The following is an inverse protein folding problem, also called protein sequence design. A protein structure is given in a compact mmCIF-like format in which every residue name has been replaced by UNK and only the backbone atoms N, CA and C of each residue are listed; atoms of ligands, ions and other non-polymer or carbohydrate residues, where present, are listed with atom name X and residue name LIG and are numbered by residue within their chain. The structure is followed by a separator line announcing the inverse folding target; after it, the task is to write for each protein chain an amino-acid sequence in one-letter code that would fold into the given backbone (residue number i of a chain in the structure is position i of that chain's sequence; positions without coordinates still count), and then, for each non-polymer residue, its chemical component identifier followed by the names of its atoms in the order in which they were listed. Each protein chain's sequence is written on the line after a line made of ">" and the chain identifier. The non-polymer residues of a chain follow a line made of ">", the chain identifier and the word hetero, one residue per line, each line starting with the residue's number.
data_IF_738095767503
#
_entry.id   IF_738095767503
#
_cell.length_a   1.000
_cell.length_b   1.000
_cell.length_c   1.000
_cell.angle_alpha   90.00
_cell.angle_beta   90.00
_cell.angle_gamma   90.00
#
_symmetry.space_group_name_H-M   'P 1'
#
loop_
_entity.id
_entity.type
_entity.pdbx_description
1 polymer ?
#
# COMPACT_ATOMS: atom_id res chain seq x y z
N UNK A 1 -17.90 -14.90 -6.88
CA UNK A 1 -17.40 -14.51 -7.87
C UNK A 1 -17.83 -13.26 -7.96
N UNK A 2 -17.35 -12.24 -6.99
CA UNK A 2 -17.11 -10.79 -6.87
C UNK A 2 -15.93 -10.40 -5.99
N UNK A 3 -14.72 -9.80 -6.69
CA UNK A 3 -14.23 -9.29 -6.69
C UNK A 3 -13.68 -8.10 -6.42
N UNK A 4 -13.84 -7.62 -5.04
CA UNK A 4 -12.79 -6.51 -4.96
C UNK A 4 -13.11 -5.17 -5.45
N UNK A 5 -13.90 -3.76 -4.63
CA UNK A 5 -13.68 -2.71 -4.82
C UNK A 5 -13.50 -2.37 -3.08
N UNK A 6 -12.19 -1.95 -3.33
CA UNK A 6 -11.29 -1.26 -2.18
C UNK A 6 -11.81 0.53 -2.38
N UNK A 7 -12.29 0.71 -1.39
CA UNK A 7 -12.93 2.00 -1.15
C UNK A 7 -11.69 3.14 -0.23
N UNK A 8 -10.71 3.52 -0.49
CA UNK A 8 -10.36 4.47 0.30
C UNK A 8 -11.55 5.67 0.32
N UNK A 9 -11.87 5.46 1.97
CA UNK A 9 -13.58 6.40 2.43
C UNK A 9 -12.85 7.61 1.96
N UNK A 10 -12.03 8.29 1.82
CA UNK A 10 -11.93 10.00 1.04
C UNK A 10 -11.78 10.54 -0.41
N UNK A 11 -11.27 9.31 -1.28
CA UNK A 11 -11.49 10.09 -2.21
C UNK A 11 -11.66 8.66 -3.78
N UNK A 12 -11.94 7.21 -2.86
CA UNK A 12 -12.75 6.37 -3.80
C UNK A 12 -11.91 5.53 -4.41
N UNK A 13 -10.68 5.29 -4.63
CA UNK A 13 -9.66 4.90 -5.34
C UNK A 13 -10.06 3.47 -5.58
N UNK A 14 -9.96 2.84 -6.51
CA UNK A 14 -9.85 1.77 -7.06
C UNK A 14 -8.19 1.18 -7.87
N UNK A 15 -7.75 0.83 -7.48
CA UNK A 15 -6.52 0.42 -8.29
C UNK A 15 -6.63 -1.24 -7.65
N UNK A 16 -5.93 -1.71 -9.14
CA UNK A 16 -6.09 -3.05 -9.40
C UNK A 16 -5.04 -3.64 -8.79
N UNK A 17 -4.83 -4.92 -7.86
CA UNK A 17 -3.58 -5.59 -7.28
C UNK A 17 -2.39 -5.48 -8.14
N UNK A 18 -2.94 -6.61 -9.00
CA UNK A 18 -1.88 -6.81 -10.52
C UNK A 18 -1.04 -6.05 -10.90
N UNK A 19 -1.10 -4.62 -10.95
CA UNK A 19 -0.19 -3.94 -11.21
C UNK A 19 1.04 -3.62 -9.77
N UNK A 20 1.13 -4.14 -9.10
CA UNK A 20 1.80 -3.59 -7.96
C UNK A 20 3.25 -4.82 -7.55
N UNK A 21 2.62 -6.18 -7.91
CA UNK A 21 3.51 -7.43 -7.46
C UNK A 21 4.25 -7.73 -8.27
N UNK A 22 5.48 -6.97 -8.32
CA UNK A 22 6.58 -8.08 -8.53
C UNK A 22 8.04 -6.63 -8.29
N UNK A 23 7.97 -5.63 -8.04
CA UNK A 23 9.36 -4.73 -7.81
C UNK A 23 9.16 -3.91 -6.79
N UNK A 24 9.18 -5.33 -5.70
CA UNK A 24 9.27 -4.95 -4.24
C UNK A 24 10.88 -4.57 -3.55
N UNK A 25 11.54 -3.40 -3.36
CA UNK A 25 12.52 -2.98 -2.80
C UNK A 25 13.79 -3.91 -3.09
N UNK A 26 14.42 -3.80 -4.20
CA UNK A 26 15.35 -4.07 -4.71
C UNK A 26 16.39 -2.86 -4.43
N UNK A 27 17.33 -3.21 -4.06
CA UNK A 27 18.36 -1.27 -3.47
C UNK A 27 18.83 -1.38 -5.04
N UNK A 28 18.24 -0.25 -5.45
CA UNK A 28 19.04 -0.09 -7.31
C UNK A 28 19.89 0.70 -6.87
N UNK A 29 21.20 0.44 -7.17
CA UNK A 29 22.00 1.03 -7.42
C UNK A 29 22.93 1.99 -8.35
N UNK A 30 21.71 2.11 -9.54
CA UNK A 30 22.17 2.70 -10.97
C UNK A 30 21.16 3.73 -10.83
N UNK A 31 21.83 5.08 -11.52
CA UNK A 31 20.96 6.04 -11.70
C UNK A 31 19.87 5.83 -12.86
N UNK A 32 20.07 4.89 -13.55
CA UNK A 32 18.86 4.63 -14.68
C UNK A 32 17.74 3.72 -13.32
N UNK A 33 18.17 3.57 -12.81
CA UNK A 33 16.80 2.26 -12.03
C UNK A 33 16.10 3.61 -11.27
N UNK A 34 16.35 4.48 -10.56
CA UNK A 34 15.65 5.65 -10.29
C UNK A 34 14.76 6.09 -10.85
N UNK A 35 15.18 6.49 -12.19
CA UNK A 35 14.84 7.14 -13.48
C UNK A 35 13.61 5.99 -13.72
N UNK A 36 14.41 4.30 -14.11
CA UNK A 36 12.56 4.35 -14.49
C UNK A 36 11.58 3.87 -13.11
N UNK A 37 11.74 3.71 -11.85
CA UNK A 37 10.92 3.72 -10.85
C UNK A 37 10.06 5.43 -11.03
N UNK A 38 10.93 6.32 -10.86
CA UNK A 38 10.25 7.54 -10.98
C UNK A 38 9.27 7.69 -12.40
N UNK A 39 9.59 7.11 -13.48
CA UNK A 39 8.96 6.90 -14.40
C UNK A 39 7.20 6.30 -14.34
N UNK A 40 7.85 5.17 -14.04
CA UNK A 40 6.64 4.15 -13.44
C UNK A 40 5.68 4.88 -12.59
N UNK A 41 5.80 5.78 -11.72
CA UNK A 41 5.32 6.45 -10.71
C UNK A 41 4.41 8.06 -11.53
N UNK A 42 4.92 8.33 -12.16
CA UNK A 42 4.59 9.46 -13.34
C UNK A 42 3.35 8.79 -14.25
N UNK A 43 3.64 7.40 -14.73
CA UNK A 43 2.77 6.88 -15.87
C UNK A 43 1.51 5.98 -14.78
N UNK A 44 1.90 5.75 -13.53
CA UNK A 44 0.81 5.23 -12.98
C UNK A 44 -0.30 6.68 -12.25
N UNK A 45 0.68 7.62 -11.92
CA UNK A 45 -0.63 8.79 -11.45
C UNK A 45 -1.17 9.22 -12.64
N UNK A 46 -0.49 9.67 -13.55
CA UNK A 46 -1.33 10.23 -15.09
C UNK A 46 -2.62 9.03 -15.56
N UNK A 47 -2.76 7.78 -15.49
CA UNK A 47 -3.51 6.60 -15.39
C UNK A 47 -4.77 6.66 -14.75
N UNK A 48 -4.53 7.27 -13.62
CA UNK A 48 -5.57 7.64 -12.36
C UNK A 48 -5.91 9.12 -12.99
N UNK A 49 -5.37 9.95 -13.36
CA UNK A 49 -5.72 11.37 -13.56
C UNK A 49 -6.89 11.48 -14.86
N UNK A 50 -6.50 10.41 -15.55
CA UNK A 50 -7.21 9.83 -16.79
C UNK A 50 -8.60 8.84 -16.43
N UNK A 51 -8.50 8.24 -15.53
CA UNK A 51 -9.62 7.18 -15.08
C UNK A 51 -10.89 8.19 -14.12
N UNK A 52 -10.16 9.13 -13.58
CA UNK A 52 -11.04 9.37 -12.65
C UNK A 52 -11.94 10.53 -13.26
N UNK A 53 -13.37 10.82 -12.31
CA UNK A 53 -14.43 11.28 -13.36
C UNK A 53 -14.93 12.32 -12.00
N UNK A 54 -14.52 12.46 -10.59
CA UNK A 54 -14.87 13.67 -9.88
C UNK A 54 -13.59 14.47 -10.56
N UNK A 55 -14.46 15.87 -10.52
CA UNK A 55 -13.39 16.64 -11.11
C UNK A 55 -12.55 17.44 -10.19
N UNK A 56 -12.85 17.42 -8.50
CA UNK A 56 -11.89 17.47 -7.74
C UNK A 56 -10.92 16.64 -7.84
N UNK A 57 -11.30 15.90 -7.69
CA UNK A 57 -9.89 14.49 -7.27
C UNK A 57 -9.44 14.24 -8.52
N UNK A 58 -9.63 14.85 -10.26
CA UNK A 58 -8.96 14.92 -10.99
C UNK A 58 -7.97 15.80 -11.00
N UNK A 59 -8.55 17.43 -10.07
CA UNK A 59 -7.46 18.58 -9.92
C UNK A 59 -6.43 18.15 -9.10
N UNK A 60 -6.92 17.45 -7.90
CA UNK A 60 -5.60 16.91 -6.69
C UNK A 60 -4.74 16.12 -7.76
N UNK A 61 -5.02 15.15 -8.52
CA UNK A 61 -4.10 14.57 -8.93
C UNK A 61 -3.43 14.62 -9.50
N UNK A 62 -4.16 15.38 -10.83
CA UNK A 62 -2.74 16.99 -11.69
C UNK A 62 -1.86 17.02 -10.88
N UNK A 63 -2.59 18.31 -9.66
CA UNK A 63 -1.36 18.47 -9.02
C UNK A 63 -0.21 17.50 -8.53
N UNK A 64 -0.54 16.48 -7.81
CA UNK A 64 0.12 15.51 -7.74
C UNK A 64 1.30 14.94 -8.97
N UNK A 65 0.63 14.69 -9.68
CA UNK A 65 1.73 14.52 -11.08
C UNK A 65 2.29 15.70 -11.48
N UNK A 66 1.84 16.87 -11.16
CA UNK A 66 2.79 18.13 -11.39
C UNK A 66 3.78 17.94 -10.65
N UNK A 67 4.34 17.62 -9.72
CA UNK A 67 4.98 17.62 -8.25
C UNK A 67 5.76 16.73 -9.10
N UNK A 68 5.50 15.32 -8.67
CA UNK A 68 6.25 14.45 -9.03
C UNK A 68 7.10 14.48 -10.18
N UNK A 69 6.48 14.87 -11.28
CA UNK A 69 7.19 15.24 -12.90
C UNK A 69 7.95 16.33 -12.80
N UNK A 70 7.81 17.11 -12.10
CA UNK A 70 8.76 18.53 -11.58
C UNK A 70 9.70 18.17 -11.12
N UNK A 71 9.76 16.86 -10.33
CA UNK A 71 10.68 16.25 -8.96
C UNK A 71 11.86 15.87 -10.15
N UNK A 72 10.99 14.87 -10.98
CA UNK A 72 11.47 13.76 -12.18
C UNK A 72 12.45 14.99 -12.80
N UNK A 73 12.20 15.63 -13.64
CA UNK A 73 13.09 16.46 -14.27
C UNK A 73 14.22 17.12 -13.86
N UNK A 74 13.66 17.99 -12.66
CA UNK A 74 14.96 18.30 -12.07
C UNK A 74 15.94 17.50 -11.27
N UNK A 75 15.66 16.42 -11.03
CA UNK A 75 16.68 15.44 -10.49
C UNK A 75 17.60 14.51 -11.37
N UNK A 76 16.30 14.02 -12.29
CA UNK A 76 17.10 12.93 -13.29
C UNK A 76 16.87 13.06 -14.81
N UNK A 77 16.54 13.93 -15.32
CA UNK A 77 16.09 14.12 -16.88
C UNK A 77 16.13 15.65 -16.79
N UNK A 78 16.37 16.89 -16.57
CA UNK A 78 16.83 18.16 -17.23
C UNK A 78 16.78 18.33 -18.37
N UNK A 79 16.11 18.64 -19.18
CA UNK A 79 15.62 18.96 -20.10
C UNK A 79 14.71 20.34 -20.67
N UNK A 80 14.91 20.45 -21.50
CA UNK A 80 14.30 21.85 -22.16
C UNK A 80 12.89 21.15 -22.62
N UNK A 81 12.73 20.26 -23.43
CA UNK A 81 11.99 19.48 -23.87
C UNK A 81 10.74 18.86 -22.72
N UNK A 82 11.37 18.05 -21.51
CA UNK A 82 10.53 17.52 -20.60
C UNK A 82 9.71 18.86 -19.49
N UNK A 83 10.53 19.66 -19.42
CA UNK A 83 10.00 20.89 -19.15
C UNK A 83 8.72 21.44 -19.68
N UNK A 84 8.92 21.83 -21.49
CA UNK A 84 7.60 21.65 -22.37
C UNK A 84 6.76 20.94 -22.12
N UNK A 85 6.73 19.62 -21.86
CA UNK A 85 5.51 18.73 -21.64
C UNK A 85 5.31 18.36 -20.28
N UNK A 86 6.02 18.98 -19.20
CA UNK A 86 5.26 19.60 -17.76
C UNK A 86 4.44 20.64 -17.93
N UNK A 87 4.36 21.70 -18.92
CA UNK A 87 4.00 23.03 -18.51
C UNK A 87 2.59 22.12 -19.19
N UNK A 88 2.66 21.60 -20.81
CA UNK A 88 1.77 20.88 -21.55
C UNK A 88 0.78 20.00 -21.05
N UNK A 89 1.09 19.54 -20.09
CA UNK A 89 0.36 18.66 -19.13
C UNK A 89 -0.39 18.85 -17.95
N UNK A 90 0.39 19.88 -17.45
CA UNK A 90 -0.58 20.28 -15.89
C UNK A 90 -1.03 21.60 -16.20
N UNK A 91 -0.73 22.63 -17.49
CA UNK A 91 -1.22 23.85 -17.78
C UNK A 91 -1.83 24.41 -19.37
N UNK A 92 -1.80 23.40 -20.13
CA UNK A 92 -2.75 23.60 -21.17
C UNK A 92 -4.14 23.95 -21.29
N UNK A 93 -4.64 23.74 -20.19
CA UNK A 93 -6.05 24.09 -20.22
C UNK A 93 -6.16 25.45 -19.63
N UNK A 94 -4.80 25.79 -19.05
CA UNK A 94 -5.02 27.33 -18.60
C UNK A 94 -4.13 28.59 -19.82
N UNK A 95 -3.21 27.51 -20.52
CA UNK A 95 -2.83 27.72 -21.70
C UNK A 95 -4.40 28.39 -22.93
N UNK A 96 -5.08 27.37 -22.82
CA UNK A 96 -6.27 27.31 -24.16
C UNK A 96 -7.03 28.24 -23.86
N UNK A 97 -7.25 28.70 -22.15
CA UNK A 97 -8.29 29.85 -21.50
C UNK A 97 -7.75 31.04 -22.38
N UNK A 98 -6.22 31.44 -21.75
CA UNK A 98 -5.70 32.53 -22.00
C UNK A 98 -5.30 32.86 -24.17
N UNK A 99 -5.11 31.85 -24.45
CA UNK A 99 -5.16 31.50 -25.42
C UNK A 99 -6.43 32.27 -26.18
N UNK A 100 -7.76 31.86 -26.08
CA UNK A 100 -9.10 31.99 -26.42
C UNK A 100 -9.31 33.17 -25.76
N UNK A 101 -9.17 33.80 -24.72
CA UNK A 101 -9.43 35.38 -24.00
C UNK A 101 -8.56 36.16 -25.21
N UNK A 102 -7.30 35.86 -25.53
CA UNK A 102 -6.42 36.63 -26.16
C UNK A 102 -6.87 36.96 -27.59
N UNK A 103 -7.23 35.77 -28.28
CA UNK A 103 -7.41 35.48 -29.57
C UNK A 103 -8.51 36.17 -30.01
N UNK A 104 -9.27 36.71 -28.94
CA UNK A 104 -10.92 37.40 -29.32
C UNK A 104 -10.71 39.02 -29.46
N UNK A 105 -9.33 39.32 -29.02
CA UNK A 105 -8.66 40.41 -28.71
C UNK A 105 -7.51 41.11 -30.32
N UNK A 106 -7.41 39.68 -30.68
CA UNK A 106 -6.58 39.86 -32.33
C UNK A 106 -6.94 40.63 -33.24
N UNK A 107 -6.38 41.86 -33.65
CA UNK A 107 -6.75 42.71 -35.07
C UNK A 107 -5.82 41.89 -36.41
N UNK A 108 -6.60 40.86 -36.95
CA UNK A 108 -5.42 40.34 -37.92
C UNK A 108 -4.62 41.34 -38.77
N UNK A 109 -5.44 42.53 -39.15
CA UNK A 109 -4.84 43.01 -40.21
C UNK A 109 -3.68 43.63 -39.79
N UNK A 110 -3.36 44.03 -37.97
CA UNK A 110 -2.41 44.71 -37.21
C UNK A 110 -1.08 43.23 -36.97
N UNK A 111 -1.54 42.66 -36.61
CA UNK A 111 -1.09 41.42 -35.92
C UNK A 111 -0.47 40.57 -36.89
N UNK A 112 -0.12 40.27 -38.08
CA UNK A 112 0.16 39.37 -38.84
C UNK A 112 2.00 39.81 -39.05
N UNK A 113 2.12 41.30 -38.83
CA UNK A 113 3.89 41.18 -39.12
C UNK A 113 4.10 40.99 -37.50
N UNK A 114 3.26 40.98 -36.82
CA UNK A 114 4.07 40.25 -35.02
C UNK A 114 4.10 38.90 -35.80
N UNK A 115 3.42 38.15 -36.32
CA UNK A 115 3.26 36.68 -36.25
C UNK A 115 4.35 35.94 -37.09
N UNK A 116 4.49 36.68 -38.57
CA UNK A 116 5.98 36.76 -39.31
C UNK A 116 7.31 36.79 -38.45
N UNK A 117 7.16 37.31 -37.82
CA UNK A 117 8.54 38.16 -37.16
C UNK A 117 8.68 36.85 -36.29
N UNK A 118 7.36 36.52 -35.12
CA UNK A 118 7.43 35.48 -34.18
C UNK A 118 8.16 33.94 -34.81
N UNK A 119 7.08 34.18 -36.21
CA UNK A 119 7.60 32.76 -37.05
C UNK A 119 9.30 32.47 -37.50
N UNK A 120 9.56 33.77 -37.78
CA UNK A 120 11.14 33.98 -38.58
C UNK A 120 12.29 33.72 -37.10
N UNK A 121 11.62 34.06 -36.13
CA UNK A 121 12.57 33.68 -34.80
C UNK A 121 12.69 32.31 -34.34
N UNK A 122 11.60 31.78 -34.51
CA UNK A 122 11.06 30.30 -34.41
C UNK A 122 11.50 29.41 -35.30
N UNK A 123 11.93 29.90 -36.44
CA UNK A 123 12.67 29.02 -37.70
C UNK A 123 14.31 29.50 -37.92
N UNK A 124 14.91 30.40 -36.99
CA UNK A 124 16.02 30.69 -37.10
C UNK A 124 17.08 29.99 -36.10
N UNK A 125 16.20 28.27 -35.88
CA UNK A 125 17.43 27.33 -35.22
C UNK A 125 16.77 27.24 -33.54
N UNK A 126 15.83 28.02 -33.46
CA UNK A 126 14.72 27.21 -31.95
C UNK A 126 15.10 26.13 -31.16
N UNK A 127 14.77 25.28 -32.39
CA UNK A 127 14.41 23.42 -32.32
C UNK A 127 15.78 22.57 -32.47
N UNK A 128 16.75 22.99 -33.16
CA UNK A 128 17.99 22.59 -33.35
C UNK A 128 19.10 22.50 -32.33
N UNK A 129 19.29 23.86 -31.54
CA UNK A 129 20.33 24.72 -30.93
C UNK A 129 20.31 23.60 -29.46
N UNK A 130 18.90 22.68 -29.01
CA UNK A 130 18.58 22.71 -27.94
C UNK A 130 19.54 21.56 -27.58
N UNK A 131 20.30 20.61 -28.20
CA UNK A 131 21.43 19.77 -27.71
C UNK A 131 22.76 20.11 -27.22
N UNK A 132 22.97 20.96 -27.71
CA UNK A 132 24.26 22.41 -27.67
C UNK A 132 24.07 23.13 -26.90
N UNK A 133 23.70 23.04 -25.44
CA UNK A 133 22.95 23.86 -24.56
C UNK A 133 23.80 25.01 -23.70
N UNK A 134 25.51 25.04 -23.27
CA UNK A 134 26.17 25.87 -22.90
C UNK A 134 26.62 27.12 -23.95
N UNK A 135 27.11 26.46 -24.98
CA UNK A 135 27.76 27.72 -25.88
C UNK A 135 26.88 28.25 -26.52
N UNK A 136 25.42 27.66 -27.44
CA UNK A 136 24.47 28.21 -27.84
C UNK A 136 23.12 29.09 -27.32
N UNK A 137 23.02 28.89 -26.03
CA UNK A 137 22.21 29.92 -25.37
C UNK A 137 22.94 30.96 -24.95
N UNK A 138 24.28 31.44 -24.42
CA UNK A 138 24.91 32.37 -24.83
C UNK A 138 24.61 33.55 -26.04
N UNK A 139 24.88 32.28 -27.16
CA UNK A 139 24.93 32.99 -28.40
C UNK A 139 24.03 33.60 -28.53
N UNK A 140 22.58 32.69 -28.20
CA UNK A 140 20.89 33.47 -28.31
C UNK A 140 20.64 34.05 -27.37
N UNK A 141 20.90 34.84 -26.16
CA UNK A 141 20.99 35.53 -25.61
C UNK A 141 21.62 36.67 -25.72
N UNK A 142 22.63 36.40 -26.36
CA UNK A 142 23.43 37.86 -27.16
C UNK A 142 22.36 38.64 -28.51
N UNK A 143 21.88 37.21 -29.26
CA UNK A 143 21.35 37.81 -30.33
C UNK A 143 20.08 38.49 -29.77
N UNK A 144 18.78 37.82 -29.32
CA UNK A 144 17.73 38.57 -28.38
C UNK A 144 18.34 39.78 -27.79
N UNK A 145 19.60 40.28 -27.23
CA UNK A 145 19.95 41.50 -26.50
C UNK A 145 20.06 42.63 -28.13
N UNK A 146 21.23 42.00 -28.85
CA UNK A 146 21.41 41.94 -30.06
C UNK A 146 19.94 42.67 -30.68
N UNK A 147 19.15 42.37 -30.97
CA UNK A 147 17.99 42.71 -32.01
C UNK A 147 17.11 43.55 -31.22
N UNK A 148 16.74 43.15 -29.37
CA UNK A 148 16.21 44.31 -28.92
C UNK A 148 17.00 46.01 -28.74
N UNK A 149 18.41 45.73 -28.76
CA UNK A 149 18.94 47.16 -29.37
C UNK A 149 19.15 47.81 -30.17
N UNK A 150 19.13 46.78 -31.53
CA UNK A 150 18.90 47.29 -33.00
C UNK A 150 17.45 48.21 -33.30
N UNK A 151 16.37 47.38 -32.57
CA UNK A 151 15.11 47.64 -32.41
C UNK A 151 14.65 48.95 -31.63
N UNK A 152 15.43 48.93 -30.27
CA UNK A 152 14.99 49.81 -29.42
C UNK A 152 15.48 51.16 -30.30
N UNK A 153 16.16 51.25 -31.32
CA UNK A 153 16.47 52.59 -32.09
C UNK A 153 14.94 52.58 -33.32
N UNK A 154 14.67 51.79 -33.76
CA UNK A 154 13.36 51.79 -34.71
C UNK A 154 12.02 51.90 -34.21
N UNK A 155 11.92 51.01 -32.92
CA UNK A 155 10.89 51.30 -32.19
C UNK A 155 10.88 52.66 -30.92
N UNK A 156 10.37 53.47 -31.44
CA UNK A 156 10.44 55.01 -30.62
C UNK A 156 8.73 55.12 -30.34
N UNK A 157 8.08 54.53 -31.10
CA UNK A 157 6.52 54.13 -31.68
C UNK A 157 5.80 53.17 -31.17
N UNK A 158 6.22 52.28 -30.96
CA UNK A 158 5.90 50.83 -31.17
C UNK A 158 5.58 50.55 -28.96
N UNK A 159 5.18 50.60 -28.54
CA UNK A 159 5.60 50.36 -27.06
C UNK A 159 5.18 48.59 -26.82
N UNK A 160 4.25 48.29 -27.55
CA UNK A 160 3.73 46.49 -27.44
C UNK A 160 5.09 45.94 -28.12
N UNK A 161 5.13 46.03 -29.44
CA UNK A 161 6.47 45.41 -29.66
C UNK A 161 7.95 45.35 -29.04
N UNK A 162 8.34 46.51 -28.51
CA UNK A 162 9.45 46.30 -27.30
C UNK A 162 9.00 45.04 -26.39
N UNK A 163 7.86 45.54 -25.32
CA UNK A 163 7.61 44.74 -24.37
C UNK A 163 7.56 42.92 -25.15
N UNK A 164 7.51 42.58 -26.08
CA UNK A 164 7.89 41.14 -26.77
C UNK A 164 8.85 41.15 -26.73
N UNK A 165 9.45 41.82 -27.71
CA UNK A 165 11.03 41.71 -27.73
C UNK A 165 11.64 41.50 -25.84
N UNK A 166 11.28 41.96 -24.89
CA UNK A 166 12.11 42.41 -23.47
C UNK A 166 11.45 40.94 -23.41
N UNK A 167 10.14 40.39 -23.37
CA UNK A 167 10.02 39.19 -22.80
C UNK A 167 10.95 38.23 -23.79
N UNK A 168 10.87 38.12 -25.06
CA UNK A 168 11.60 37.32 -25.62
C UNK A 168 13.35 37.02 -25.58
N UNK A 169 13.98 38.47 -25.01
CA UNK A 169 15.32 38.50 -24.78
C UNK A 169 15.72 38.31 -22.85
N UNK A 170 14.49 37.64 -22.64
CA UNK A 170 14.45 37.22 -20.92
C UNK A 170 14.46 38.52 -19.93
N UNK A 171 13.76 39.30 -20.46
CA UNK A 171 13.65 40.55 -19.40
C UNK A 171 13.21 40.43 -18.18
N UNK A 172 13.89 40.40 -17.27
CA UNK A 172 13.54 40.08 -15.84
C UNK A 172 12.11 41.10 -15.88
N UNK A 173 12.42 42.30 -15.11
CA UNK A 173 10.97 43.11 -14.96
C UNK A 173 9.96 43.35 -16.01
N UNK A 174 10.09 42.67 -17.30
CA UNK A 174 8.91 43.30 -17.96
C UNK A 174 8.04 41.12 -17.99
N UNK A 175 8.53 40.43 -17.66
CA UNK A 175 7.99 38.86 -17.31
C UNK A 175 7.40 39.12 -16.00
N UNK A 176 7.83 39.53 -15.07
CA UNK A 176 7.53 39.50 -13.76
C UNK A 176 6.53 40.99 -13.53
N UNK A 177 6.61 42.26 -14.65
CA UNK A 177 5.07 42.65 -14.63
C UNK A 177 4.01 42.09 -15.33
N UNK A 178 4.14 40.74 -16.29
CA UNK A 178 2.99 40.65 -16.56
C UNK A 178 1.84 39.75 -16.11
N UNK A 179 0.77 40.18 -16.19
CA UNK A 179 -0.83 39.61 -15.83
C UNK A 179 -0.63 38.59 -16.19
N UNK A 180 0.17 37.55 -15.45
CA UNK A 180 -0.37 36.27 -15.41
C UNK A 180 -0.18 35.36 -14.67
N UNK A 181 -0.31 34.29 -14.19
CA UNK A 181 0.04 33.00 -13.40
C UNK A 181 1.23 33.35 -13.14
N UNK A 182 1.54 32.92 -11.77
CA UNK A 182 3.04 32.73 -11.15
C UNK A 182 3.71 31.51 -12.06
N UNK A 183 3.01 30.55 -12.76
CA UNK A 183 3.70 29.31 -13.31
C UNK A 183 4.19 30.02 -14.63
N UNK A 184 3.57 30.64 -15.15
CA UNK A 184 3.87 31.49 -16.39
C UNK A 184 4.71 31.63 -16.40
N UNK A 185 5.25 32.77 -15.43
CA UNK A 185 5.78 33.78 -15.20
C UNK A 185 7.47 33.14 -14.88
N UNK A 186 7.54 32.29 -13.62
CA UNK A 186 8.62 31.11 -13.63
C UNK A 186 8.93 30.36 -14.61
N UNK A 187 7.78 29.58 -15.74
CA UNK A 187 8.50 29.26 -17.01
C UNK A 187 9.32 29.75 -17.80
N UNK A 188 8.78 31.56 -17.42
CA UNK A 188 9.58 32.62 -19.10
C UNK A 188 10.66 32.59 -18.49
N UNK A 189 10.68 33.14 -17.22
CA UNK A 189 12.25 33.17 -16.31
C UNK A 189 13.33 31.78 -16.49
N UNK A 190 12.82 30.31 -16.30
CA UNK A 190 13.39 29.07 -16.31
C UNK A 190 13.80 29.13 -17.74
N UNK A 191 12.96 29.63 -19.49
CA UNK A 191 13.48 29.68 -20.17
C UNK A 191 14.67 30.34 -20.82
N UNK A 192 14.44 32.11 -19.90
CA UNK A 192 15.39 32.77 -19.85
C UNK A 192 16.89 32.48 -19.11
N UNK A 193 16.83 31.38 -18.53
CA UNK A 193 18.11 31.21 -17.73
C UNK A 193 18.24 31.58 -16.88
N UNK A 194 17.15 31.85 -16.15
CA UNK A 194 17.15 33.09 -15.05
C UNK A 194 17.98 31.69 -13.73
N UNK A 195 18.22 32.29 -12.71
CA UNK A 195 18.24 31.31 -11.40
C UNK A 195 17.31 31.40 -10.09
N UNK A 196 17.25 29.93 -10.07
CA UNK A 196 15.79 30.11 -9.18
C UNK A 196 15.43 31.26 -7.75
N UNK A 197 16.52 32.20 -6.84
CA UNK A 197 15.63 32.80 -6.10
C UNK A 197 15.22 34.25 -6.18
N UNK A 198 14.54 34.15 -7.55
CA UNK A 198 14.44 35.19 -8.29
C UNK A 198 12.32 34.65 -8.46
N UNK A 199 12.51 33.11 -8.50
CA UNK A 199 11.19 32.43 -9.02
C UNK A 199 10.55 32.32 -7.65
N UNK A 200 11.19 32.62 -6.66
CA UNK A 200 10.60 32.22 -5.07
C UNK A 200 9.46 33.01 -5.08
N UNK A 201 9.68 34.81 -5.57
CA UNK A 201 9.12 36.00 -5.34
C UNK A 201 7.54 35.88 -5.72
N UNK A 202 7.50 34.87 -6.59
CA UNK A 202 6.28 34.78 -7.39
C UNK A 202 5.08 33.55 -6.95
N UNK A 203 5.43 32.66 -6.37
CA UNK A 203 4.52 32.12 -5.17
C UNK A 203 3.62 32.60 -4.23
N UNK A 204 2.60 31.88 -4.58
CA UNK A 204 1.53 32.32 -3.08
C UNK A 204 2.20 31.90 -1.80
N UNK A 205 2.40 31.59 -0.66
CA UNK A 205 3.02 31.08 0.26
C UNK A 205 2.02 30.53 1.01
N UNK A 206 0.35 30.71 0.48
CA UNK A 206 -0.78 30.08 1.24
C UNK A 206 -1.21 28.94 0.75
N UNK A 207 -0.84 28.82 -0.65
CA UNK A 207 -1.28 27.48 -1.22
C UNK A 207 -0.07 26.21 -1.16
N UNK A 208 -0.55 25.11 -0.88
CA UNK A 208 -0.31 24.09 0.09
C UNK A 208 1.00 23.77 -1.44
N UNK A 209 0.37 23.52 -2.41
CA UNK A 209 0.74 22.86 -3.85
C UNK A 209 2.07 24.31 -4.05
N UNK A 210 1.68 25.23 -4.27
CA UNK A 210 2.71 26.02 -4.26
C UNK A 210 3.96 25.98 -3.70
N UNK A 211 3.79 25.47 -2.71
CA UNK A 211 4.76 25.59 -1.64
C UNK A 211 5.39 24.35 -1.90
N UNK A 212 5.10 23.19 -2.25
CA UNK A 212 5.40 21.83 -2.28
C UNK A 212 6.19 22.13 -3.71
N UNK A 213 5.74 22.49 -4.88
CA UNK A 213 6.69 23.34 -5.66
C UNK A 213 7.44 23.80 -5.68
N UNK A 214 7.40 25.02 -4.69
CA UNK A 214 8.52 25.48 -4.13
C UNK A 214 9.56 25.14 -3.88
N UNK A 215 9.30 23.43 -2.75
CA UNK A 215 10.38 23.07 -2.34
C UNK A 215 11.74 22.26 -3.17
N UNK A 216 10.58 21.86 -4.24
CA UNK A 216 11.25 21.01 -5.50
C UNK A 216 12.21 22.03 -6.26
N UNK A 217 11.52 23.05 -6.83
CA UNK A 217 12.37 24.00 -7.48
C UNK A 217 13.49 24.66 -6.09
N UNK A 218 13.43 24.67 -5.15
CA UNK A 218 14.68 24.95 -4.48
C UNK A 218 15.67 24.14 -3.92
N UNK A 219 15.20 22.17 -4.55
CA UNK A 219 15.94 21.42 -4.28
C UNK A 219 15.52 21.00 -2.36
N UNK A 220 14.91 21.40 -2.03
CA UNK A 220 14.81 21.26 -0.73
C UNK A 220 14.19 19.61 -0.01
N UNK A 221 14.77 18.78 -0.53
CA UNK A 221 14.28 17.23 -0.37
C UNK A 221 13.17 16.96 1.00
N UNK A 222 13.94 17.06 2.61
CA UNK A 222 12.99 17.08 3.02
C UNK A 222 11.73 17.53 3.37
N UNK A 223 12.15 19.04 2.63
CA UNK A 223 10.87 19.78 2.95
C UNK A 223 9.47 19.11 1.66
N UNK A 224 10.49 19.25 0.66
CA UNK A 224 9.38 18.81 -0.04
C UNK A 224 8.69 17.66 -0.01
N UNK A 225 9.05 16.33 1.16
CA UNK A 225 8.68 15.02 1.39
C UNK A 225 7.37 15.56 2.56
N UNK A 226 7.82 16.52 3.83
CA UNK A 226 6.89 16.82 4.49
C UNK A 226 5.79 17.66 3.95
N UNK A 227 5.52 18.33 3.33
CA UNK A 227 5.02 19.25 2.63
C UNK A 227 4.09 18.40 1.91
N UNK A 228 4.44 17.63 1.10
CA UNK A 228 3.73 16.84 0.26
C UNK A 228 2.94 15.36 1.17
N UNK A 229 3.29 15.32 2.30
CA UNK A 229 2.47 14.71 3.20
C UNK A 229 1.04 15.15 3.85
N UNK A 230 1.41 16.81 3.66
CA UNK A 230 0.03 17.39 3.59
C UNK A 230 -1.24 17.50 2.72
N UNK A 231 -0.17 17.09 1.72
CA UNK A 231 -1.12 17.33 0.45
C UNK A 231 -1.92 16.02 -0.07
N UNK A 232 -0.61 15.04 -0.26
CA UNK A 232 -1.08 14.02 -0.33
C UNK A 232 -0.32 12.28 0.28
N UNK A 233 -0.82 11.19 1.27
CA UNK A 233 0.27 10.47 1.78
C UNK A 233 0.96 9.44 0.61
N UNK A 234 0.67 9.10 -0.46
CA UNK A 234 1.01 8.38 -1.28
C UNK A 234 2.64 9.12 -1.81
N UNK A 235 2.09 10.30 -2.66
CA UNK A 235 2.82 11.27 -2.83
C UNK A 235 4.39 11.39 -2.23
N UNK A 236 3.65 11.64 -0.89
CA UNK A 236 5.08 11.69 0.08
C UNK A 236 6.04 10.31 0.37
N UNK A 237 5.16 9.78 0.53
CA UNK A 237 5.96 8.23 0.36
C UNK A 237 6.79 7.93 -1.23
N UNK A 238 6.44 8.35 -2.15
CA UNK A 238 7.10 7.44 -3.14
C UNK A 238 7.94 8.64 -3.68
N UNK A 239 7.97 10.03 -3.03
CA UNK A 239 9.22 11.55 -3.33
C UNK A 239 10.13 10.71 -2.39
N UNK A 240 9.62 10.91 -1.46
CA UNK A 240 10.73 9.95 -0.06
C UNK A 240 11.32 8.72 -0.60
N UNK A 241 11.08 7.86 -1.16
CA UNK A 241 11.63 6.74 -1.41
C UNK A 241 11.92 6.92 -2.35
N UNK A 242 11.99 7.57 -4.06
CA UNK A 242 12.81 8.21 -4.77
C UNK A 242 14.15 9.06 -4.24
N UNK A 243 13.86 9.82 -3.49
CA UNK A 243 15.04 10.59 -2.54
C UNK A 243 15.78 9.64 -1.61
N UNK A 244 15.40 8.82 -0.74
CA UNK A 244 16.32 8.18 -0.34
C UNK A 244 17.15 6.83 -1.08
N UNK A 245 16.58 6.66 -1.54
CA UNK A 245 17.49 6.11 -3.09
C UNK A 245 18.72 6.81 -4.04
N UNK A 246 18.43 7.92 -4.05
CA UNK A 246 19.56 9.16 -4.23
C UNK A 246 20.40 9.50 -2.91
N UNK A 247 20.30 9.24 -2.20
CA UNK A 247 20.53 9.85 -0.63
C UNK A 247 20.92 10.99 -0.11
N UNK A 248 19.16 12.20 -1.18
CA UNK A 248 19.26 13.20 -0.70
C UNK A 248 18.22 13.38 0.73
N UNK A 249 17.86 12.70 1.33
CA UNK A 249 17.09 12.50 2.60
C UNK A 249 17.59 11.03 3.24
N UNK A 250 17.56 11.44 4.69
CA UNK A 250 18.21 10.23 5.86
C UNK A 250 17.38 9.36 5.97
N UNK A 251 15.79 9.68 5.80
CA UNK A 251 14.60 8.26 6.13
C UNK A 251 13.74 8.88 5.11
N UNK A 252 12.94 7.92 5.03
CA UNK A 252 11.42 7.94 5.07
C UNK A 252 10.66 7.15 5.84
N UNK A 253 10.69 6.46 6.76
CA UNK A 253 10.32 5.69 7.95
C UNK A 253 8.67 6.01 8.45
N UNK A 254 8.93 7.39 8.45
CA UNK A 254 7.72 8.12 9.16
C UNK A 254 6.30 8.13 8.27
N UNK A 255 6.80 8.79 7.32
CA UNK A 255 5.84 8.68 5.77
C UNK A 255 5.30 7.22 5.63
N UNK A 256 6.12 5.77 5.27
CA UNK A 256 6.11 4.59 5.32
C UNK A 256 4.85 4.15 6.25
N UNK A 257 5.43 4.40 7.60
CA UNK A 257 4.25 4.42 8.67
C UNK A 257 3.15 4.68 8.26
N UNK A 258 2.96 6.16 7.97
CA UNK A 258 1.62 6.46 7.82
C UNK A 258 0.85 6.27 6.98
N UNK A 259 1.63 5.76 5.68
CA UNK A 259 0.43 5.43 4.67
C UNK A 259 0.32 3.50 4.84
N UNK A 260 1.25 3.26 5.53
CA UNK A 260 1.40 1.62 5.66
C UNK A 260 0.06 1.38 6.45
N UNK A 261 -0.35 2.49 7.93
CA UNK A 261 -1.84 2.33 8.62
C UNK A 261 -3.11 2.67 7.59
N UNK A 262 -2.89 3.97 6.83
CA UNK A 262 -3.90 4.29 6.19
C UNK A 262 -4.13 3.29 4.70
N UNK A 263 -3.41 2.03 4.54
CA UNK A 263 -3.72 0.69 4.04
C UNK A 263 -3.99 -0.49 5.17
N UNK A 264 -4.09 -0.33 5.72
CA UNK A 264 -4.63 -1.64 6.95
C UNK A 264 -5.88 -2.18 6.53
N UNK A 265 -6.86 -1.67 5.65
CA UNK A 265 -8.29 -2.20 5.26
C UNK A 265 -7.73 -3.55 4.10
N UNK A 266 -6.62 -3.60 3.51
CA UNK A 266 -5.60 -4.59 2.35
C UNK A 266 -3.75 -4.26 3.04
N UNK A 267 -3.82 -4.86 4.58
CA UNK A 267 -3.06 -5.49 5.24
C UNK A 267 -2.02 -6.33 4.54
N UNK A 268 -2.47 -6.74 3.49
CA UNK A 268 -1.14 -7.75 2.25
C UNK A 268 -0.22 -6.34 1.88
N UNK A 269 -1.22 -5.94 1.50
CA UNK A 269 -0.38 -4.46 0.73
C UNK A 269 0.37 -3.39 1.80
N UNK A 270 -0.40 -2.83 2.72
CA UNK A 270 -0.24 -2.36 3.81
C UNK A 270 1.65 -2.94 4.33
N UNK A 271 1.73 -4.29 4.85
CA UNK A 271 3.02 -4.78 4.89
C UNK A 271 3.87 -4.71 4.26
N UNK A 272 3.69 -4.26 3.09
CA UNK A 272 5.17 -3.71 2.17
C UNK A 272 5.84 -2.68 1.93
N UNK A 273 4.69 -2.04 3.00
CA UNK A 273 5.13 -0.30 3.08
C UNK A 273 6.05 -0.66 4.67
N UNK A 274 4.94 -0.81 5.71
CA UNK A 274 5.44 -1.11 6.90
C UNK A 274 6.71 -1.45 7.20
N UNK A 275 7.76 -0.90 7.79
CA UNK A 275 9.00 -1.95 8.41
C UNK A 275 8.69 -2.90 9.76
N UNK A 276 9.61 -4.24 8.84
CA UNK A 276 9.49 -5.09 9.62
C UNK A 276 9.07 -5.01 11.64
N UNK A 277 9.84 -4.26 11.98
CA UNK A 277 9.74 -3.65 13.29
C UNK A 277 7.86 -3.74 13.80
N UNK A 278 7.76 -2.27 13.28
CA UNK A 278 6.03 -2.42 12.75
C UNK A 278 4.96 -3.00 13.07
N UNK A 279 5.20 -3.79 11.87
CA UNK A 279 4.49 -5.23 11.20
C UNK A 279 4.35 -6.25 12.81
N UNK A 280 5.42 -6.26 13.43
CA UNK A 280 5.47 -7.39 14.39
C UNK A 280 4.19 -6.45 15.76
N UNK A 281 4.05 -5.46 15.65
CA UNK A 281 3.05 -4.93 16.29
C UNK A 281 1.75 -4.47 16.28
N UNK A 282 1.21 -4.60 14.81
CA UNK A 282 0.15 -4.53 14.00
C UNK A 282 -0.84 -5.25 13.87
N UNK A 283 0.51 -6.71 13.37
CA UNK A 283 -0.47 -7.85 12.46
C UNK A 283 -1.47 -8.36 13.91
N UNK A 284 -0.74 -8.63 15.04
CA UNK A 284 -1.41 -8.82 16.34
C UNK A 284 -2.63 -8.59 16.45
N UNK A 285 -3.45 -6.98 15.99
CA UNK A 285 -4.98 -6.00 15.55
C UNK A 285 -5.32 -6.81 14.68
N UNK A 286 -4.76 -7.23 13.56
CA UNK A 286 -5.56 -7.58 12.40
C UNK A 286 -5.92 -9.21 12.23
N UNK A 287 -7.23 -8.87 12.48
CA UNK A 287 -7.90 -10.51 12.89
C UNK A 287 -8.62 -11.05 11.71
N UNK A 288 -7.40 -11.40 10.91
CA UNK A 288 -7.68 -11.78 9.76
C UNK A 288 -6.93 -13.63 9.86
N UNK A 289 -7.56 -14.83 9.73
CA UNK A 289 -6.57 -16.08 9.89
C UNK A 289 -5.70 -15.74 8.61
N UNK A 290 -5.89 -15.25 7.84
CA UNK A 290 -4.75 -15.65 7.06
C UNK A 290 -3.56 -14.85 7.29
N UNK A 291 -3.42 -14.22 8.08
CA UNK A 291 -2.50 -12.91 9.07
C UNK A 291 -1.36 -14.51 9.63
N UNK A 292 -1.82 -15.56 10.10
CA UNK A 292 -1.15 -16.66 10.74
C UNK A 292 -0.38 -17.33 9.75
N UNK A 293 -0.50 -17.59 8.51
CA UNK A 293 0.53 -17.79 7.09
C UNK A 293 1.40 -17.03 6.78
N UNK A 294 1.24 -15.63 7.18
CA UNK A 294 2.24 -14.64 7.00
C UNK A 294 3.43 -14.84 8.28
N UNK A 295 2.27 -14.80 9.27
CA UNK A 295 3.79 -14.99 10.47
C UNK A 295 4.40 -16.17 10.30
N UNK A 296 4.02 -17.12 9.71
CA UNK A 296 4.78 -18.58 9.25
C UNK A 296 5.76 -18.19 8.64
N UNK A 297 5.38 -17.96 7.89
CA UNK A 297 6.31 -17.10 6.62
C UNK A 297 7.82 -16.38 6.77
N UNK A 298 7.37 -15.51 7.54
CA UNK A 298 8.46 -14.29 8.48
C UNK A 298 8.89 -14.79 9.66
N UNK A 299 8.54 -16.40 9.75
CA UNK A 299 9.37 -16.67 11.26
C UNK A 299 8.66 -15.89 12.98
N UNK A 300 7.70 -15.34 12.59
CA UNK A 300 6.79 -14.43 13.66
C UNK A 300 6.34 -15.04 14.73
N UNK A 301 6.93 -16.00 15.25
CA UNK A 301 6.02 -17.23 16.17
C UNK A 301 5.82 -16.72 17.70
N UNK A 302 5.69 -15.81 17.94
CA UNK A 302 5.07 -14.91 19.21
C UNK A 302 4.06 -14.49 18.54
N UNK A 303 3.98 -13.56 17.79
CA UNK A 303 2.71 -12.87 16.78
C UNK A 303 1.95 -13.72 16.47
N UNK A 304 2.19 -15.05 15.89
CA UNK A 304 1.27 -16.11 15.70
C UNK A 304 0.74 -16.43 16.55
N UNK A 305 1.36 -16.62 17.94
CA UNK A 305 0.92 -17.14 19.31
C UNK A 305 -0.61 -16.55 19.49
N UNK A 306 0.22 -14.99 19.35
CA UNK A 306 -0.68 -13.92 20.19
C UNK A 306 -2.00 -14.14 19.33
N UNK A 307 -2.03 -14.06 17.98
CA UNK A 307 -3.36 -14.14 16.74
C UNK A 307 -4.20 -15.36 17.42
N UNK A 308 -3.46 -16.53 17.30
CA UNK A 308 -4.07 -17.85 17.73
C UNK A 308 -4.89 -17.12 19.40
N UNK A 309 -3.95 -16.92 20.18
CA UNK A 309 -5.14 -16.73 21.35
C UNK A 309 -6.08 -15.46 21.17
N UNK A 310 -6.27 -14.73 20.54
CA UNK A 310 -6.99 -13.68 19.99
C UNK A 310 -8.64 -14.37 19.37
N UNK A 311 -7.73 -15.57 17.70
CA UNK A 311 -9.21 -16.34 17.54
C UNK A 311 -9.76 -17.36 18.47
N UNK A 312 -9.12 -17.69 19.40
CA UNK A 312 -9.30 -18.76 20.61
C UNK A 312 -10.90 -17.64 21.21
N UNK A 313 -11.03 -16.88 21.36
CA UNK A 313 -11.40 -15.98 21.50
C UNK A 313 -12.86 -15.39 21.18
N UNK A 314 -13.16 -15.93 19.59
CA UNK A 314 -13.82 -14.76 18.74
C UNK A 314 -15.07 -15.97 18.60
N UNK A 315 -16.60 -15.56 18.38
CA UNK A 315 -17.31 -16.58 18.54
C UNK A 315 -17.55 -17.54 16.91
N UNK A 316 -17.74 -18.77 17.51
CA UNK A 316 -17.92 -20.10 16.10
C UNK A 316 -16.07 -20.32 15.80
N UNK A 317 -15.63 -20.36 16.41
CA UNK A 317 -13.99 -20.32 16.35
C UNK A 317 -13.61 -21.91 17.10
N UNK A 318 -12.86 -22.70 17.00
CA UNK A 318 -12.54 -23.70 17.78
C UNK A 318 -11.75 -23.29 18.65
N UNK A 319 -12.17 -22.86 19.65
CA UNK A 319 -10.82 -22.71 20.83
C UNK A 319 -9.84 -23.33 21.17
N UNK A 320 -9.96 -24.37 21.63
CA UNK A 320 -9.37 -25.82 21.81
C UNK A 320 -8.36 -26.17 20.49
N UNK A 321 -8.15 -26.13 19.53
CA UNK A 321 -7.49 -26.43 18.84
C UNK A 321 -6.89 -24.72 18.36
N UNK A 322 -7.33 -23.23 18.82
CA UNK A 322 -6.46 -22.11 18.74
C UNK A 322 -5.19 -22.34 19.80
N UNK A 323 -5.59 -22.46 21.06
CA UNK A 323 -5.23 -22.90 22.74
C UNK A 323 -3.82 -23.65 22.28
N UNK A 324 -3.88 -24.62 21.52
CA UNK A 324 -2.95 -25.92 20.95
C UNK A 324 -1.79 -24.94 20.32
N UNK A 325 -2.96 -23.98 19.04
CA UNK A 325 -1.32 -23.62 18.24
C UNK A 325 -0.51 -22.78 18.81
N UNK A 326 -1.04 -21.74 19.76
CA UNK A 326 -0.58 -21.13 20.64
C UNK A 326 0.77 -21.84 22.21
N UNK A 327 0.42 -22.91 22.43
CA UNK A 327 0.56 -23.51 23.01
C UNK A 327 0.61 -23.19 24.17
N UNK A 328 -0.65 -22.35 24.71
CA UNK A 328 -1.33 -21.97 25.83
C UNK A 328 -2.46 -23.39 26.39
N UNK A 329 -1.40 -24.74 26.64
CA UNK A 329 -2.58 -26.17 27.15
C UNK A 329 -3.27 -25.45 28.39
N UNK A 330 -2.55 -24.84 29.01
CA UNK A 330 -3.14 -24.25 30.76
C UNK A 330 -4.85 -23.60 30.68
N UNK A 331 -4.81 -23.10 29.28
CA UNK A 331 -5.85 -22.27 28.76
C UNK A 331 -7.42 -23.26 28.45
N UNK A 332 -6.79 -24.57 28.10
CA UNK A 332 -8.19 -25.40 27.50
C UNK A 332 -8.96 -25.99 28.39
N UNK A 333 -8.71 -25.73 29.91
CA UNK A 333 -9.30 -26.20 31.33
C UNK A 333 -10.53 -25.18 31.19
N UNK A 334 -10.53 -23.73 30.59
CA UNK A 334 -11.80 -23.44 30.67
C UNK A 334 -12.85 -23.36 29.87
N UNK A 335 -12.56 -24.23 28.94
CA UNK A 335 -13.49 -24.53 27.96
C UNK A 335 -14.56 -25.74 27.68
N UNK A 336 -13.94 -27.06 28.65
CA UNK A 336 -14.93 -28.04 29.32
C UNK A 336 -15.81 -27.88 30.22
N UNK A 337 -16.80 -28.43 30.17
CA UNK A 337 -17.65 -28.26 31.58
C UNK A 337 -16.22 -28.92 32.80
N UNK A 338 -16.38 -28.49 33.74
CA UNK A 338 -15.39 -29.19 35.23
C UNK A 338 -15.30 -30.02 35.59
N UNK A 339 -15.67 -31.48 34.78
CA UNK A 339 -15.13 -32.81 34.79
C UNK A 339 -14.00 -33.27 34.05
N UNK A 340 -13.87 -32.76 32.98
CA UNK A 340 -12.88 -33.75 32.47
C UNK A 340 -12.03 -32.67 31.70
N UNK A 341 -10.46 -32.95 32.56
CA UNK A 341 -9.34 -32.31 32.07
C UNK A 341 -8.58 -33.21 31.41
N UNK A 342 -7.92 -32.29 30.27
CA UNK A 342 -6.87 -33.24 30.09
C UNK A 342 -5.43 -33.75 31.15
N UNK A 343 -4.86 -34.89 31.24
CA UNK A 343 -4.17 -34.72 32.58
C UNK A 343 -2.86 -34.26 31.79
N UNK A 344 -2.19 -33.81 33.12
CA UNK A 344 -1.28 -32.72 33.23
C UNK A 344 0.03 -33.07 31.94
N UNK A 345 -0.40 -34.11 31.90
CA UNK A 345 1.30 -35.43 31.27
C UNK A 345 0.76 -35.30 29.27
N UNK A 346 -0.17 -34.65 28.91
CA UNK A 346 -0.22 -34.64 27.68
C UNK A 346 0.97 -33.73 26.75
N UNK A 347 1.48 -34.42 26.00
CA UNK A 347 2.35 -33.45 24.77
C UNK A 347 1.24 -33.26 23.61
N UNK A 348 1.62 -32.02 23.23
CA UNK A 348 0.92 -30.72 22.14
C UNK A 348 0.05 -32.22 20.87
N UNK A 349 1.17 -32.73 20.78
CA UNK A 349 0.71 -33.62 19.43
C UNK A 349 -0.08 -35.25 20.23
N UNK A 350 -0.08 -35.75 21.09
CA UNK A 350 -0.79 -36.58 21.86
C UNK A 350 -2.22 -35.93 22.23
N UNK A 351 -2.15 -34.29 22.54
CA UNK A 351 -3.34 -34.09 22.61
C UNK A 351 -4.32 -33.91 20.99
N UNK A 352 -3.70 -33.47 20.50
CA UNK A 352 -4.18 -33.28 18.96
C UNK A 352 -4.85 -35.02 18.52
N UNK A 353 -3.69 -35.67 19.02
CA UNK A 353 -4.19 -37.39 18.31
C UNK A 353 -5.76 -37.38 18.52
N UNK A 354 -5.60 -37.39 20.16
CA UNK A 354 -6.98 -38.13 20.70
C UNK A 354 -8.00 -36.96 20.95
N UNK A 355 -7.76 -35.86 20.45
CA UNK A 355 -9.14 -34.74 20.26
C UNK A 355 -9.70 -35.12 18.53
N UNK A 356 -8.50 -35.30 17.79
CA UNK A 356 -9.01 -35.33 16.12
C UNK A 356 -9.63 -37.44 16.48
N UNK A 357 -9.35 -38.47 16.89
CA UNK A 357 -9.93 -39.61 16.85
C UNK A 357 -11.10 -39.28 17.90
N UNK A 358 -11.42 -38.37 18.84
CA UNK A 358 -12.69 -38.28 19.58
C UNK A 358 -13.54 -37.74 18.78
N UNK A 359 -13.70 -36.89 17.87
CA UNK A 359 -14.40 -35.88 17.10
C UNK A 359 -14.93 -36.83 16.13
N UNK A 360 -13.48 -37.46 15.15
CA UNK A 360 -14.20 -39.04 14.71
C UNK A 360 -14.90 -39.95 14.96
N UNK A 361 -14.96 -40.44 16.62
CA UNK A 361 -15.73 -40.99 16.83
C UNK A 361 -17.43 -40.37 16.90
N UNK A 362 -17.60 -39.51 17.64
CA UNK A 362 -18.74 -38.28 17.36
C UNK A 362 -19.25 -38.71 15.80
N UNK A 363 -19.21 -38.11 14.89
CA UNK A 363 -19.48 -38.22 14.23
C UNK A 363 -19.50 -39.39 13.08
N UNK A 364 -19.38 -40.50 13.62
CA UNK A 364 -19.71 -42.02 13.36
C UNK A 364 -20.80 -42.68 14.20
N UNK A 365 -20.35 -41.69 15.15
CA UNK A 365 -21.65 -42.80 16.42
C UNK A 365 -22.87 -41.66 15.97
N UNK A 366 -22.89 -40.26 15.19
CA UNK A 366 -24.40 -39.93 15.21
C UNK A 366 -24.67 -40.25 13.70
N UNK A 367 -23.88 -40.65 12.56
CA UNK A 367 -23.79 -41.40 11.53
C UNK A 367 -24.47 -42.98 11.77
N UNK A 368 -24.96 -43.40 12.29
CA UNK A 368 -25.02 -45.01 12.96
C UNK A 368 -23.89 -45.71 12.67
N UNK A 369 -22.69 -45.84 12.53
CA UNK A 369 -21.62 -46.45 11.95
C UNK A 369 -21.06 -46.77 13.57
N UNK A 370 -21.78 -47.39 14.22
CA UNK A 370 -21.34 -47.73 15.76
C UNK A 370 -19.83 -49.11 16.19
N UNK A 371 -19.65 -49.61 14.76
CA UNK A 371 -18.43 -50.61 15.01
C UNK A 371 -17.39 -50.06 14.33
N UNK A 372 -17.13 -48.45 13.66
CA UNK A 372 -16.27 -47.87 13.62
C UNK A 372 -15.98 -46.61 14.74
N UNK A 373 -16.93 -46.33 14.98
CA UNK A 373 -17.19 -45.82 16.68
C UNK A 373 -16.51 -46.53 17.60
N UNK A 374 -16.79 -47.79 17.66
CA UNK A 374 -16.23 -48.30 18.73
C UNK A 374 -14.98 -48.64 18.99
N UNK A 375 -14.15 -49.23 17.65
CA UNK A 375 -13.13 -49.17 17.34
C UNK A 375 -11.94 -48.16 17.83
N UNK A 376 -12.28 -46.53 17.38
CA UNK A 376 -11.84 -45.43 17.71
C UNK A 376 -11.56 -45.09 19.13
N UNK A 377 -13.00 -45.27 20.03
CA UNK A 377 -13.03 -44.89 21.12
C UNK A 377 -12.22 -46.26 21.83
N UNK A 378 -12.34 -47.53 21.52
CA UNK A 378 -11.12 -48.27 22.29
C UNK A 378 -9.58 -48.35 21.72
N UNK A 379 -9.25 -47.51 20.79
CA UNK A 379 -7.93 -47.33 20.42
C UNK A 379 -7.39 -45.53 21.01
N UNK A 380 -8.52 -45.09 21.61
CA UNK A 380 -8.34 -44.07 22.35
C UNK A 380 -8.15 -44.53 23.72
N UNK A 381 -8.91 -45.57 24.23
CA UNK A 381 -8.42 -45.81 25.80
C UNK A 381 -7.34 -46.53 25.80
N UNK A 382 -6.73 -47.47 24.76
CA UNK A 382 -5.50 -48.25 24.50
C UNK A 382 -4.31 -46.98 24.96
N UNK A 383 -4.48 -46.31 24.04
CA UNK A 383 -3.78 -45.34 24.01
C UNK A 383 -3.24 -44.17 25.67
N UNK A 384 -3.69 -44.42 26.62
CA UNK A 384 -3.73 -44.18 27.89
C UNK A 384 -3.66 -42.87 28.30
N UNK A 385 -4.28 -42.20 26.81
CA UNK A 385 -5.16 -40.62 27.21
C UNK A 385 -6.71 -40.86 27.56
N UNK A 386 -7.06 -41.60 28.47
CA UNK A 386 -8.46 -41.38 28.28
C UNK A 386 -8.86 -40.57 29.52
N UNK A 387 -10.36 -40.01 29.18
CA UNK A 387 -10.99 -38.69 29.37
C UNK A 387 -12.22 -39.52 29.70
N UNK A 388 -12.84 -39.20 31.05
CA UNK A 388 -14.09 -39.68 31.14
C UNK A 388 -15.32 -40.07 30.72
N UNK A 389 -15.65 -38.60 29.94
CA UNK A 389 -16.68 -38.55 28.72
C UNK A 389 -16.44 -40.15 27.69
N UNK A 390 -15.18 -40.00 27.16
CA UNK A 390 -14.71 -41.59 26.31
C UNK A 390 -15.41 -42.99 27.54
N UNK A 391 -15.32 -43.05 28.16
CA UNK A 391 -15.99 -43.89 29.17
C UNK A 391 -17.31 -43.87 29.86
N UNK A 392 -17.64 -42.57 29.36
CA UNK A 392 -19.25 -42.73 29.68
C UNK A 392 -20.18 -42.78 28.30
N UNK A 393 -19.33 -42.74 26.94
CA UNK A 393 -20.02 -43.15 25.87
C UNK A 393 -19.94 -44.72 25.48
N UNK A 394 -18.53 -45.02 26.18
CA UNK A 394 -18.52 -46.29 26.12
C UNK A 394 -19.50 -47.04 26.79
N UNK A 395 -19.75 -46.36 27.93
CA UNK A 395 -20.91 -47.17 28.01
C UNK A 395 -22.31 -46.78 28.11
N UNK A 396 -22.59 -46.02 27.41
CA UNK A 396 -23.77 -45.63 26.33
C UNK A 396 -24.14 -46.47 25.10
N UNK A 397 -22.59 -47.21 24.71
CA UNK A 397 -22.63 -48.01 23.62
C UNK A 397 -23.07 -49.31 24.03
N UNK A 398 -22.60 -49.82 24.98
CA UNK A 398 -23.09 -51.20 26.02
C UNK A 398 -23.86 -51.21 26.37
N UNK A 399 -24.96 -49.93 27.05
CA UNK A 399 -25.76 -50.27 27.38
C UNK A 399 -27.30 -50.10 26.17
N UNK A 400 -26.77 -49.72 25.46
CA UNK A 400 -27.69 -49.71 23.94
C UNK A 400 -27.91 -50.99 23.02
N UNK A 401 -26.94 -52.14 23.86
CA UNK A 401 -27.93 -53.36 23.08
C UNK A 401 -27.02 -53.85 21.94
N UNK A 402 -26.12 -52.75 21.32
CA UNK A 402 -25.60 -52.90 20.04
C UNK A 402 -24.41 -54.07 20.72
N UNK A 403 -24.15 -54.68 20.31
CA UNK A 403 -23.35 -55.75 20.37
C UNK A 403 -22.15 -55.38 19.34
N UNK A 404 -21.27 -54.52 19.98
CA UNK A 404 -20.38 -53.65 18.72
C UNK A 404 -19.02 -54.35 19.99
N UNK A 405 -18.64 -54.44 20.48
CA UNK A 405 -17.36 -54.53 21.23
C UNK A 405 -16.98 -56.17 21.69
N UNK A 406 -15.85 -56.68 21.68
CA UNK A 406 -15.35 -58.24 21.55
C UNK A 406 -15.14 -58.01 23.20
N UNK A 407 -15.58 -59.26 23.52
CA UNK A 407 -15.14 -60.16 25.39
C UNK A 407 -13.92 -59.16 25.33
N UNK A 408 -12.36 -59.17 24.76
CA UNK A 408 -11.08 -58.41 25.03
C UNK A 408 -11.39 -57.11 25.23
N UNK A 409 -12.21 -56.91 24.33
CA UNK A 409 -12.58 -54.86 24.69
C UNK A 409 -12.93 -54.42 25.67
N UNK A 410 -13.92 -55.06 25.79
CA UNK A 410 -14.40 -54.79 27.58
C UNK A 410 -13.70 -55.00 28.36
N UNK A 411 -12.93 -56.24 28.60
CA UNK A 411 -12.10 -56.45 29.69
C UNK A 411 -10.78 -54.85 29.96
N UNK A 412 -10.36 -54.94 28.31
CA UNK A 412 -9.27 -53.55 28.46
C UNK A 412 -10.13 -52.12 28.69
N UNK A 413 -11.67 -52.33 28.64
CA UNK A 413 -12.36 -51.09 29.30
C UNK A 413 -12.40 -51.17 31.15
N UNK A 414 -12.82 -52.25 31.25
CA UNK A 414 -13.11 -52.57 32.74
C UNK A 414 -11.28 -52.31 33.62
N UNK A 415 -9.83 -52.65 32.78
CA UNK A 415 -8.97 -52.93 33.18
C UNK A 415 -9.07 -51.26 33.44
N UNK A 416 -8.79 -50.19 32.23
CA UNK A 416 -9.01 -48.45 32.14
C UNK A 416 -9.60 -47.98 33.41
N UNK A 417 -10.70 -48.87 33.79
CA UNK A 417 -12.04 -48.18 34.58
C UNK A 417 -11.55 -48.52 36.15
N UNK A 418 -10.76 -49.46 37.01
CA UNK A 418 -10.32 -50.06 37.72
C UNK A 418 -8.98 -49.37 38.28
N UNK A 419 -8.45 -48.17 37.41
CA UNK A 419 -7.97 -47.22 38.45
C UNK A 419 -8.76 -45.61 38.89
N UNK A 420 -10.04 -45.72 38.33
CA UNK A 420 -10.72 -44.88 39.09
C UNK A 420 -12.15 -45.13 39.75
N UNK A 421 -12.56 -44.07 40.49
CA UNK A 421 -14.25 -43.86 40.59
C UNK A 421 -14.82 -44.52 39.73
N UNK A 422 -14.94 -44.72 38.63
CA UNK A 422 -15.75 -45.15 37.57
C UNK A 422 -15.73 -46.85 37.60
N UNK A 423 -14.71 -47.49 37.89
CA UNK A 423 -14.47 -48.91 37.50
C UNK A 423 -15.65 -49.53 38.35
N UNK A 424 -16.18 -48.81 39.65
CA UNK A 424 -17.38 -49.38 40.07
C UNK A 424 -18.81 -49.72 39.41
N UNK A 425 -18.92 -48.43 38.67
CA UNK A 425 -20.10 -48.60 37.98
C UNK A 425 -19.98 -49.44 36.49
N UNK A 426 -18.99 -48.73 36.10
CA UNK A 426 -19.01 -49.91 34.95
C UNK A 426 -19.42 -51.52 35.29
N UNK A 427 -18.01 -51.64 36.39
CA UNK A 427 -18.15 -53.41 37.07
C UNK A 427 -20.07 -53.95 37.17
N UNK A 428 -20.40 -53.09 37.90
CA UNK A 428 -21.74 -53.22 37.99
C UNK A 428 -22.85 -53.50 37.51
N UNK A 429 -22.69 -52.64 35.55
CA UNK A 429 -23.84 -52.27 34.85
C UNK A 429 -23.06 -53.70 34.02
N UNK A 430 -21.89 -53.90 33.72
CA UNK A 430 -21.58 -55.42 33.05
C UNK A 430 -21.47 -56.12 33.49
N UNK A 431 -21.75 -56.49 35.19
CA UNK A 431 -21.96 -57.87 35.25
C UNK A 431 -23.75 -57.60 35.47
N UNK A 432 -24.66 -57.30 34.92
CA UNK A 432 -25.90 -56.78 34.48
C UNK A 432 -25.61 -57.80 33.15
N UNK A 433 -25.04 -57.29 32.17
CA UNK A 433 -25.31 -58.16 30.85
C UNK A 433 -24.59 -59.08 30.78
N UNK A 434 -23.49 -59.51 31.72
CA UNK A 434 -23.08 -60.74 31.89
C UNK A 434 -23.90 -61.77 32.62
N UNK A 435 -24.58 -61.45 33.62
CA UNK A 435 -25.78 -62.59 34.56
C UNK A 435 -27.35 -62.44 33.32
N UNK A 436 -27.72 -61.30 31.92
CA UNK A 436 -28.35 -61.41 31.33
C UNK A 436 -28.22 -62.09 30.17
N UNK A 437 -27.02 -62.83 30.02
CA UNK A 437 -26.82 -63.93 29.02
C UNK A 437 -26.89 -63.42 27.86
N UNK A 438 -26.80 -61.71 27.36
CA UNK A 438 -26.35 -61.17 25.92
C UNK A 438 -24.65 -61.34 25.87
#
# INVERSE_FOLDING_TARGET
>A
MNRFTLRNKQYGFKVEPTDFHTSSLQIFKSKSAVQEKSALYMKLLLSQVQSTQSPENQAHLSAMHAILHLSHILNYQYSLENMKQWIQLNFLSDLQHEYKRISGLINPKQDLKYIDLLDSLACCGFYEAIEKLESDFTVWKKQGIDLRNSLQLLLKKGGNLKRVYEIMSGNEDTILELDLNWTFKMMALLIAGYKFPLILSLLNPSNLIDQVLFAVLANEHESTVELSARLDSWLSVHLGDLYLLEQKIKSNEAQLITYGELLLDDWKLAFEYLPKAYIKEIIVRIQDPSTLEYCQEHGLSEQKSEIHRILAKLPGQDPIEHYIQSNDLHLIKYFKPQKEYPPEYLSKSQYLNTHHHYEKFKRLYREGEYQEASRILIDLIKSGNVQESHLNDCLGLVESGLLVFKEEEVYEMMRVCEGGLLGLALVRMLSSCIINGQ
#
